data_IF_434341193823
#
_entry.id   IF_434341193823
#
_cell.length_a   1.000
_cell.length_b   1.000
_cell.length_c   1.000
_cell.angle_alpha   90.00
_cell.angle_beta   90.00
_cell.angle_gamma   90.00
#
_symmetry.space_group_name_H-M   'P 1'
#
loop_
_entity.id
_entity.type
_entity.pdbx_description
1 polymer ?
#
# COMPACT_ATOMS: atom_id res chain seq x y z
N UNK A 1 -12.63 -12.56 9.56
CA UNK A 1 -11.67 -12.13 8.88
C UNK A 1 -10.73 -11.34 9.73
N UNK A 2 -9.88 -11.46 9.38
CA UNK A 2 -8.27 -10.68 9.94
C UNK A 2 -8.07 -9.59 8.92
N UNK A 3 -7.41 -8.81 10.13
CA UNK A 3 -6.77 -7.55 9.26
C UNK A 3 -5.77 -6.84 10.25
N UNK A 4 -4.81 -6.15 9.88
CA UNK A 4 -4.20 -5.40 10.35
C UNK A 4 -3.52 -4.05 9.67
N UNK A 5 -3.46 -3.13 9.98
CA UNK A 5 -2.90 -1.88 9.85
C UNK A 5 -1.75 -1.44 9.96
N UNK A 6 -1.10 -0.91 8.66
CA UNK A 6 0.55 -0.35 9.08
C UNK A 6 0.28 0.91 9.21
N UNK A 7 1.09 1.76 10.14
CA UNK A 7 1.35 3.33 9.58
C UNK A 7 2.90 2.82 8.41
N UNK A 8 3.01 3.60 7.27
CA UNK A 8 3.68 3.49 6.26
C UNK A 8 5.02 4.94 6.80
N UNK A 9 6.26 4.49 6.56
CA UNK A 9 7.56 5.47 6.86
C UNK A 9 7.76 6.05 5.38
N UNK A 10 7.65 5.06 4.04
CA UNK A 10 8.21 5.75 2.90
C UNK A 10 7.09 4.48 2.08
N UNK A 11 6.87 5.29 0.63
CA UNK A 11 6.18 5.15 -0.22
C UNK A 11 7.46 5.23 -1.52
N UNK A 12 7.19 4.46 -2.27
CA UNK A 12 7.58 4.62 -3.72
C UNK A 12 6.55 3.88 -4.75
N UNK A 13 6.32 4.68 -6.00
CA UNK A 13 5.31 3.67 -7.01
C UNK A 13 6.03 4.07 -8.08
N UNK A 14 6.49 2.91 -8.99
CA UNK A 14 7.38 2.52 -9.78
C UNK A 14 8.61 2.90 -9.52
N UNK A 15 9.14 2.60 -8.62
CA UNK A 15 10.46 2.94 -8.04
C UNK A 15 10.88 4.76 -7.56
N UNK A 16 9.99 5.34 -7.93
CA UNK A 16 9.43 7.07 -7.48
C UNK A 16 9.01 7.61 -6.27
N UNK A 17 9.84 7.87 -5.53
CA UNK A 17 9.62 8.33 -3.67
C UNK A 17 8.35 9.08 -3.92
N UNK A 18 7.28 9.16 -3.29
CA UNK A 18 6.52 9.67 -2.74
C UNK A 18 6.73 10.22 -1.17
N UNK A 19 6.73 11.71 -1.52
CA UNK A 19 7.03 12.39 -0.32
C UNK A 19 5.95 12.73 0.84
N UNK A 20 6.10 11.73 1.62
CA UNK A 20 4.45 11.27 2.58
C UNK A 20 4.74 12.21 3.33
N UNK A 21 3.17 13.04 4.08
CA UNK A 21 2.39 13.63 4.99
C UNK A 21 2.11 12.41 5.92
N UNK A 22 1.59 11.75 5.60
CA UNK A 22 0.73 10.44 6.62
C UNK A 22 0.61 9.26 5.26
N UNK A 23 0.35 7.77 5.53
CA UNK A 23 0.04 7.01 4.78
C UNK A 23 -0.25 6.15 5.88
N UNK A 24 -1.44 4.89 5.23
CA UNK A 24 -1.18 3.56 6.02
C UNK A 24 -1.18 2.58 5.18
N UNK A 25 -1.22 1.37 5.44
CA UNK A 25 -1.49 0.11 5.03
C UNK A 25 -2.58 -0.49 5.51
N UNK A 26 -3.43 -1.33 4.99
CA UNK A 26 -4.49 -2.06 5.39
C UNK A 26 -4.52 -3.29 4.77
N UNK A 27 -3.65 -4.71 5.36
CA UNK A 27 -4.09 -5.97 5.03
C UNK A 27 -4.98 -6.82 5.68
N UNK A 28 -5.37 -7.64 4.79
CA UNK A 28 -7.15 -8.35 5.10
C UNK A 28 -6.64 -9.29 4.47
N UNK A 29 -7.09 -10.69 5.45
CA UNK A 29 -7.26 -11.66 4.72
C UNK A 29 -8.41 -12.46 4.13
N UNK A 30 -8.13 -12.61 2.79
CA UNK A 30 -9.68 -13.34 1.90
C UNK A 30 -10.42 -14.65 2.37
N UNK A 31 -11.28 -14.11 2.42
CA UNK A 31 -12.22 -15.54 2.62
C UNK A 31 -12.11 -16.56 1.68
N UNK A 32 -11.80 -17.56 2.10
CA UNK A 32 -11.44 -19.03 1.78
C UNK A 32 -10.27 -18.95 0.88
N UNK A 33 -9.12 -18.56 1.18
CA UNK A 33 -7.70 -18.34 0.64
C UNK A 33 -6.56 -17.82 1.05
N UNK A 34 -5.62 -18.29 0.85
CA UNK A 34 -4.09 -17.95 1.59
C UNK A 34 -3.80 -16.16 1.02
N UNK A 35 -5.04 -15.71 0.02
CA UNK A 35 -3.71 -14.43 -0.65
C UNK A 35 -4.44 -13.13 0.17
N UNK A 36 -3.67 -12.52 0.04
CA UNK A 36 -4.07 -11.16 0.68
C UNK A 36 -4.32 -9.98 0.20
N UNK A 37 -5.74 -9.69 0.72
CA UNK A 37 -6.13 -8.21 0.00
C UNK A 37 -5.37 -7.02 0.82
N UNK A 38 -4.98 -6.19 -0.03
CA UNK A 38 -4.31 -4.67 0.81
C UNK A 38 -4.77 -3.29 -0.18
N UNK A 39 -4.36 -2.10 0.55
CA UNK A 39 -4.65 -1.17 0.12
C UNK A 39 -3.48 -0.19 1.09
N UNK A 40 -3.02 0.68 0.35
CA UNK A 40 -2.30 1.84 0.42
C UNK A 40 -2.70 3.16 0.64
N UNK A 41 -3.07 3.94 1.63
CA UNK A 41 -3.42 5.15 1.27
C UNK A 41 -2.28 6.42 1.74
N UNK A 42 -2.42 6.97 0.75
CA UNK A 42 -0.87 7.96 1.13
C UNK A 42 -1.60 9.40 0.76
N UNK A 43 -1.43 10.27 1.60
CA UNK A 43 -1.20 11.95 1.38
C UNK A 43 -0.01 12.14 1.33
N UNK A 44 0.57 12.75 0.27
CA UNK A 44 1.74 13.00 0.05
C UNK A 44 1.46 14.97 0.05
N UNK A 45 3.10 15.19 0.16
CA UNK A 45 3.66 16.71 0.24
C UNK A 45 2.92 17.54 -0.97
N UNK A 46 3.52 16.54 -2.42
CA UNK A 46 2.98 17.22 -3.48
C UNK A 46 1.28 16.99 -3.65
N UNK A 47 0.73 17.75 -4.18
CA UNK A 47 -0.54 17.30 -4.61
C UNK A 47 -1.37 16.87 -6.00
N UNK A 48 0.54 16.74 -7.12
CA UNK A 48 0.12 16.42 -8.37
C UNK A 48 -0.36 14.83 -8.29
N UNK A 49 -1.22 14.72 -9.11
CA UNK A 49 -2.05 13.22 -9.45
C UNK A 49 -1.30 12.63 -9.95
N UNK A 50 -0.82 11.65 -9.64
CA UNK A 50 -0.42 9.81 -10.28
C UNK A 50 -1.33 9.74 -11.25
N UNK A 51 -1.20 8.85 -12.65
CA UNK A 51 -2.15 9.29 -13.33
C UNK A 51 -2.83 7.65 -13.30
N UNK A 52 -3.93 7.49 -13.69
CA UNK A 52 -4.40 6.16 -13.42
C UNK A 52 -3.75 5.09 -14.16
N UNK A 53 -3.67 4.19 -13.35
CA UNK A 53 -2.50 2.80 -14.01
C UNK A 53 -2.35 1.71 -12.83
N UNK A 54 -1.82 0.80 -13.42
CA UNK A 54 -0.81 -0.42 -12.56
C UNK A 54 0.12 -0.44 -12.57
N UNK A 55 0.86 -0.06 -11.06
CA UNK A 55 2.01 0.17 -10.43
C UNK A 55 2.68 -0.86 -9.38
N UNK A 56 4.60 -0.94 -9.50
CA UNK A 56 4.63 -1.63 -8.60
C UNK A 56 4.84 -0.71 -7.53
N UNK A 57 4.19 -1.30 -6.16
CA UNK A 57 4.47 -0.25 -4.94
C UNK A 57 5.10 -0.79 -4.11
N UNK A 58 6.48 0.12 -3.58
CA UNK A 58 7.75 -0.41 -2.32
C UNK A 58 7.21 0.56 -1.40
N UNK A 59 6.91 -0.30 -0.20
CA UNK A 59 6.96 0.33 1.08
C UNK A 59 7.42 0.29 2.18
N UNK A 60 7.71 0.94 3.01
CA UNK A 60 8.40 0.64 4.28
C UNK A 60 7.80 1.27 5.66
N UNK A 61 7.73 0.37 6.69
CA UNK A 61 6.66 0.44 7.80
C UNK A 61 7.43 1.18 8.90
N UNK A 62 6.68 2.15 9.42
CA UNK A 62 7.51 2.50 10.75
C UNK A 62 7.76 1.70 11.70
N UNK A 63 7.45 0.39 12.10
CA UNK A 63 8.05 -0.70 12.98
C UNK A 63 9.90 -1.07 11.55
N UNK A 64 9.80 -0.61 10.67
CA UNK A 64 10.94 -0.99 9.80
C UNK A 64 10.66 -2.01 8.52
N UNK A 65 9.36 -2.68 8.51
CA UNK A 65 9.10 -3.80 7.78
C UNK A 65 8.79 -2.96 6.39
N UNK A 66 9.65 -4.05 5.38
CA UNK A 66 9.48 -3.81 4.12
C UNK A 66 8.88 -3.98 3.23
N UNK A 67 7.65 -3.99 2.80
CA UNK A 67 6.76 -4.79 1.99
C UNK A 67 6.57 -3.89 0.34
N UNK A 68 5.51 -4.81 -0.72
CA UNK A 68 5.77 -4.42 -1.59
C UNK A 68 4.75 -5.10 -2.62
N UNK A 69 4.36 -4.56 -3.38
CA UNK A 69 3.51 -5.93 -4.71
C UNK A 69 2.37 -4.55 -5.63
N UNK A 70 2.53 -5.69 -6.99
CA UNK A 70 1.09 -4.68 -7.61
C UNK A 70 0.23 -4.16 -7.47
N UNK A 71 -0.18 -3.32 -8.05
CA UNK A 71 -1.40 -2.09 -7.30
C UNK A 71 -2.48 -1.38 -8.48
N UNK A 72 -3.15 -1.34 -8.13
CA UNK A 72 -3.62 -0.30 -9.29
C UNK A 72 -4.10 1.22 -8.51
N UNK A 73 -3.99 1.91 -9.33
CA UNK A 73 -4.39 3.41 -8.65
C UNK A 73 -5.53 3.77 -8.67
N UNK A 74 -6.80 3.50 -7.67
CA UNK A 74 -8.08 3.96 -7.99
C UNK A 74 -8.20 5.44 -7.89
N UNK A 75 -7.56 5.68 -7.28
CA UNK A 75 -8.00 6.99 -6.64
C UNK A 75 -6.59 8.29 -6.68
N UNK A 76 -6.92 9.14 -7.48
CA UNK A 76 -5.59 10.43 -6.86
C UNK A 76 -6.09 11.67 -6.90
N UNK A 77 -6.67 12.42 -5.86
CA UNK A 77 -6.80 13.64 -5.60
C UNK A 77 -6.18 14.20 -4.37
N UNK A 78 -5.91 16.08 -4.74
CA UNK A 78 -5.22 16.60 -3.68
C UNK A 78 -4.41 16.13 -2.93
N UNK A 79 -3.42 15.45 -3.55
CA UNK A 79 -2.25 14.87 -2.89
C UNK A 79 -2.59 13.19 -2.27
N UNK A 80 -3.87 12.99 -2.14
CA UNK A 80 -4.37 11.92 -1.49
C UNK A 80 -4.33 10.23 -2.80
N UNK A 81 -3.43 9.51 -2.85
CA UNK A 81 -2.97 8.17 -3.47
C UNK A 81 -3.91 7.17 -3.00
N UNK A 82 -5.22 6.04 -3.34
CA UNK A 82 -5.40 5.00 -2.87
C UNK A 82 -4.40 4.13 -4.03
N UNK A 83 -3.74 3.36 -3.57
CA UNK A 83 -3.51 2.25 -4.19
C UNK A 83 -3.98 0.87 -3.58
N UNK A 84 -4.72 0.01 -4.66
CA UNK A 84 -5.14 -0.96 -4.07
C UNK A 84 -4.55 -2.56 -4.71
N UNK A 85 -4.39 -3.14 -3.99
CA UNK A 85 -3.43 -4.66 -4.25
C UNK A 85 -3.85 -5.43 -5.32
N UNK A 86 -3.17 -5.12 -6.41
CA UNK A 86 -3.44 -6.40 -7.88
C UNK A 86 -2.75 -7.34 -8.11
N UNK A 87 -2.13 -8.18 -6.62
CA UNK A 87 -1.39 -9.12 -6.28
C UNK A 87 -1.28 -9.66 -5.13
N UNK A 88 -0.08 -10.07 -4.83
CA UNK A 88 0.81 -10.74 -3.18
C UNK A 88 0.97 -9.63 -2.97
N UNK A 89 1.32 -9.43 -1.72
CA UNK A 89 2.00 -8.32 -1.22
C UNK A 89 3.58 -8.74 -0.39
N UNK A 90 4.56 -8.96 -0.91
CA UNK A 90 5.38 -9.57 -0.74
C UNK A 90 5.84 -8.68 0.98
N UNK A 91 6.64 -9.59 1.55
CA UNK A 91 7.01 -9.52 3.36
C UNK A 91 5.90 -9.12 4.58
N UNK A 92 5.09 -9.73 3.79
CA UNK A 92 3.80 -10.57 5.07
C UNK A 92 3.07 -11.79 4.47
N UNK A 93 3.32 -12.69 5.31
CA UNK A 93 2.26 -14.14 5.22
C UNK A 93 0.92 -13.96 6.13
N UNK A 94 0.18 -14.69 5.66
CA UNK A 94 -1.44 -14.25 6.25
C UNK A 94 -1.57 -14.99 7.97
N UNK A 95 -0.93 -15.87 8.41
CA UNK A 95 -0.29 -16.12 9.51
C UNK A 95 -0.32 -15.24 10.73
N UNK A 96 0.13 -13.64 10.04
CA UNK A 96 1.32 -12.80 11.05
C UNK A 96 -0.28 -11.52 10.52
N UNK A 97 -1.47 -11.70 10.31
CA UNK A 97 -2.58 -11.09 10.67
C UNK A 97 -2.79 -11.08 12.19
N UNK A 98 -2.61 -11.46 12.86
CA UNK A 98 -3.20 -11.62 14.31
C UNK A 98 -3.17 -10.78 15.11
#
# INVERSE_FOLDING_TARGET
MRHRRFDVATLAVEHVPVVLRVAHLLVAEREGGARLDWECVATALDATPIAPGRYRVDLTTLEGRVLGGPAILVRSIEGTHVLRGDGPLDGIEADELR
#
